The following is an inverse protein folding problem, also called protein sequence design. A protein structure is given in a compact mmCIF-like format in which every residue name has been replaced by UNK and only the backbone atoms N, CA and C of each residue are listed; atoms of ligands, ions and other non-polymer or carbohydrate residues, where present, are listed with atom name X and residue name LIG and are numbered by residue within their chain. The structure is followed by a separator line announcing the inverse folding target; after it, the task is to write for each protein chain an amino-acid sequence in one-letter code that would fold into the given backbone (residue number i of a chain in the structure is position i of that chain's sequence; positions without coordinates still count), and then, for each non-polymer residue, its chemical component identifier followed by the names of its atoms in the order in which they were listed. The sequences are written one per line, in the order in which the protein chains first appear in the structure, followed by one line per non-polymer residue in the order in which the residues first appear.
data_IF_501409211221
#
_entry.id   IF_501409211221
#
_cell.length_a   1.000
_cell.length_b   1.000
_cell.length_c   1.000
_cell.angle_alpha   90.00
_cell.angle_beta   90.00
_cell.angle_gamma   90.00
#
_symmetry.space_group_name_H-M   'P 1'
#
loop_
_entity.id
_entity.type
_entity.pdbx_description
1 polymer ?
#
# COMPACT_ATOMS: atom_id res chain seq x y z
N UNK A 1 -6.57 6.84 -10.24
CA UNK A 1 -5.56 5.72 -10.11
C UNK A 1 -5.55 5.47 -11.22
N UNK A 2 -5.97 5.56 -12.81
CA UNK A 2 -5.57 5.11 -14.08
C UNK A 2 -4.62 5.51 -14.35
N UNK A 3 -3.75 6.84 -14.37
CA UNK A 3 -2.84 7.06 -14.42
C UNK A 3 -1.50 6.01 -14.11
N UNK A 4 -1.97 6.22 -12.44
CA UNK A 4 -0.58 5.74 -12.11
C UNK A 4 -0.47 3.71 -12.15
N UNK A 5 -1.75 3.15 -12.98
CA UNK A 5 -1.73 1.76 -13.19
C UNK A 5 -1.16 1.95 -14.42
N UNK A 6 -0.72 2.36 -15.61
CA UNK A 6 -0.38 2.72 -17.12
C UNK A 6 1.11 2.86 -16.12
N UNK A 7 1.55 4.28 -15.77
CA UNK A 7 2.82 4.30 -15.29
C UNK A 7 3.73 3.36 -14.89
N UNK A 8 3.02 2.48 -13.99
CA UNK A 8 3.24 1.20 -13.76
C UNK A 8 3.61 0.35 -14.18
N UNK A 9 2.36 -0.21 -14.99
CA UNK A 9 2.92 -1.15 -16.10
C UNK A 9 3.69 -0.43 -17.82
N UNK A 10 3.95 0.64 -17.57
CA UNK A 10 4.77 0.87 -18.74
C UNK A 10 6.39 0.81 -17.57
N UNK A 11 6.78 0.91 -16.51
CA UNK A 11 8.19 0.64 -15.65
C UNK A 11 8.19 -0.88 -15.61
N UNK A 12 7.23 -1.43 -15.53
CA UNK A 12 7.62 -2.95 -15.90
C UNK A 12 7.75 -3.37 -17.02
N UNK A 13 6.80 -3.10 -18.00
CA UNK A 13 7.63 -3.47 -19.62
C UNK A 13 8.80 -2.89 -20.08
N UNK A 14 9.52 -1.62 -19.43
CA UNK A 14 10.40 -1.37 -19.46
C UNK A 14 11.59 -1.86 -18.69
N UNK A 15 11.05 -2.94 -17.88
CA UNK A 15 12.13 -3.68 -16.65
C UNK A 15 12.25 -5.24 -16.96
N UNK A 16 11.74 -5.11 -18.58
CA UNK A 16 11.83 -6.32 -19.69
C UNK A 16 10.50 -7.66 -19.47
N UNK A 17 9.51 -7.25 -18.50
CA UNK A 17 8.35 -7.67 -18.59
C UNK A 17 7.70 -7.44 -20.05
N UNK A 18 7.06 -8.63 -20.25
CA UNK A 18 6.12 -8.42 -21.58
C UNK A 18 4.72 -7.96 -21.50
N UNK A 19 4.50 -7.17 -22.41
CA UNK A 19 2.73 -6.23 -21.89
C UNK A 19 1.69 -7.03 -22.12
N UNK A 20 1.68 -8.45 -22.31
CA UNK A 20 0.93 -9.57 -22.29
C UNK A 20 0.73 -10.29 -21.35
N UNK A 21 1.62 -9.90 -20.45
CA UNK A 21 1.93 -10.39 -19.06
C UNK A 21 1.12 -9.92 -18.04
N UNK A 22 1.56 -8.59 -17.89
CA UNK A 22 0.75 -6.92 -17.22
C UNK A 22 -0.57 -7.00 -17.81
N UNK A 23 -1.63 -7.02 -16.46
CA UNK A 23 -2.66 -7.07 -16.80
C UNK A 23 -3.45 -6.08 -15.19
N UNK A 24 -3.97 -5.05 -15.79
CA UNK A 24 -4.59 -4.07 -15.27
C UNK A 24 -6.39 -3.62 -15.61
N UNK A 25 -7.16 -4.14 -16.29
CA UNK A 25 -8.03 -4.58 -16.69
C UNK A 25 -8.92 -5.45 -16.50
N UNK A 26 -8.22 -6.44 -16.61
CA UNK A 26 -9.51 -7.84 -16.77
C UNK A 26 -8.53 -9.28 -16.32
N UNK A 27 -9.35 -10.14 -15.84
CA UNK A 27 -8.29 -11.30 -15.10
C UNK A 27 -7.77 -11.16 -14.11
N UNK A 28 -8.17 -10.31 -13.54
CA UNK A 28 -7.12 -9.79 -11.97
C UNK A 28 -7.71 -10.22 -11.04
N UNK A 29 -8.54 -11.42 -10.75
CA UNK A 29 -8.95 -12.24 -9.83
C UNK A 29 -7.85 -13.23 -9.45
N UNK A 30 -7.52 -13.13 -8.33
CA UNK A 30 -6.24 -14.57 -7.57
C UNK A 30 -7.06 -15.39 -6.55
N UNK A 31 -7.17 -16.15 -6.52
CA UNK A 31 -7.29 -17.34 -5.58
C UNK A 31 -6.49 -16.58 -4.51
N UNK A 32 -7.89 -16.79 -3.04
CA UNK A 32 -7.62 -16.77 -1.71
C UNK A 32 -7.65 -18.02 -1.15
N UNK A 33 -7.21 -17.92 0.02
CA UNK A 33 -7.37 -18.92 1.23
C UNK A 33 -8.61 -18.50 1.76
N UNK A 34 -8.84 -17.58 2.59
CA UNK A 34 -9.93 -17.16 3.65
C UNK A 34 -11.25 -16.52 2.62
N UNK A 35 -11.52 -16.51 1.80
CA UNK A 35 -12.55 -16.26 0.63
C UNK A 35 -11.53 -16.57 -1.01
N UNK A 36 -13.30 -16.93 -1.67
CA UNK A 36 -12.48 -17.81 -3.03
C UNK A 36 -11.73 -17.02 -4.05
N UNK A 37 -12.13 -15.83 -4.16
CA UNK A 37 -11.04 -15.27 -4.93
C UNK A 37 -11.11 -13.71 -4.20
N UNK A 38 -10.01 -12.88 -4.83
CA UNK A 38 -9.95 -11.28 -4.96
C UNK A 38 -9.05 -10.67 -6.18
N UNK A 39 -10.24 -9.81 -6.19
CA UNK A 39 -9.66 -8.76 -7.39
C UNK A 39 -8.59 -8.04 -7.27
N UNK A 40 -7.32 -7.82 -7.53
CA UNK A 40 -6.36 -7.25 -7.82
C UNK A 40 -6.77 -5.90 -8.34
N UNK A 41 -5.63 -4.23 -8.68
CA UNK A 41 -6.03 -3.78 -9.19
C UNK A 41 -4.66 -3.81 -10.80
N UNK A 42 -4.28 -4.60 -10.31
CA UNK A 42 -2.61 -4.81 -11.64
C UNK A 42 -1.32 -6.52 -10.95
N UNK A 43 -1.94 -7.23 -11.73
CA UNK A 43 -1.53 -8.48 -11.58
C UNK A 43 -0.32 -8.60 -12.56
N UNK A 44 1.25 -9.30 -11.97
CA UNK A 44 1.50 -9.72 -13.45
C UNK A 44 1.63 -11.39 -13.17
N UNK A 45 1.40 -12.38 -14.43
CA UNK A 45 1.90 -13.43 -14.88
C UNK A 45 2.41 -13.67 -15.72
N UNK A 46 3.40 -14.50 -15.45
CA UNK A 46 4.33 -14.71 -17.00
C UNK A 46 4.95 -15.97 -16.57
N UNK A 47 5.18 -16.86 -17.95
CA UNK A 47 4.97 -18.33 -17.99
C UNK A 47 3.68 -19.16 -16.48
N UNK A 48 3.08 -18.99 -16.41
CA UNK A 48 2.46 -19.90 -15.37
C UNK A 48 2.85 -19.05 -14.07
N UNK A 49 3.67 -18.55 -14.14
CA UNK A 49 4.15 -17.35 -12.46
C UNK A 49 3.50 -16.28 -11.89
N UNK A 50 2.83 -16.56 -11.06
CA UNK A 50 2.70 -14.95 -10.24
C UNK A 50 3.81 -14.42 -9.75
N UNK A 51 4.09 -13.46 -10.96
CA UNK A 51 5.47 -12.65 -10.53
C UNK A 51 4.97 -11.42 -9.12
N UNK A 52 4.12 -10.37 -9.60
CA UNK A 52 3.61 -9.61 -8.91
C UNK A 52 2.16 -9.36 -8.52
N UNK A 53 1.61 -9.04 -7.46
CA UNK A 53 0.65 -8.45 -7.43
C UNK A 53 0.48 -6.80 -6.70
N UNK A 54 -0.49 -6.02 -7.07
CA UNK A 54 -0.35 -4.76 -6.58
C UNK A 54 -1.76 -4.40 -6.16
N UNK A 55 -1.84 -3.42 -4.94
CA UNK A 55 -3.36 -2.79 -4.42
C UNK A 55 -2.38 -1.21 -4.76
N UNK A 56 -3.49 -0.51 -5.88
CA UNK A 56 -3.40 0.60 -5.36
C UNK A 56 -4.80 1.31 -4.72
N UNK A 57 -4.07 2.35 -3.57
CA UNK A 57 -5.88 2.98 -2.57
C UNK A 57 -5.67 4.49 -3.04
N UNK A 58 -6.30 5.08 -3.23
CA UNK A 58 -6.91 6.62 -2.81
C UNK A 58 -7.73 7.14 -1.56
N UNK A 59 -7.25 8.12 -1.30
CA UNK A 59 -8.59 8.80 -0.30
C UNK A 59 -8.47 10.15 -0.48
N UNK A 60 -9.81 10.54 -0.78
CA UNK A 60 -10.39 11.87 -0.92
C UNK A 60 -11.14 12.02 -0.65
N UNK A 61 -11.84 13.63 -0.24
CA UNK A 61 -13.01 13.79 0.10
C UNK A 61 -13.53 14.17 1.66
N UNK A 62 -14.31 13.82 2.42
CA UNK A 62 -14.71 14.45 3.40
C UNK A 62 -14.48 13.24 4.98
N UNK A 63 -14.96 12.07 4.06
CA UNK A 63 -14.88 10.48 4.94
C UNK A 63 -13.19 10.33 5.49
N UNK A 64 -12.26 10.78 5.16
CA UNK A 64 -11.36 10.31 5.73
C UNK A 64 -10.99 9.48 6.98
N UNK A 65 -11.78 10.13 7.72
CA UNK A 65 -11.52 9.40 9.03
C UNK A 65 -12.29 7.99 9.24
N UNK A 66 -13.10 7.73 8.89
CA UNK A 66 -14.33 6.79 8.57
C UNK A 66 -13.46 5.36 8.67
N UNK A 67 -12.73 6.09 7.21
CA UNK A 67 -11.63 4.85 6.43
C UNK A 67 -10.38 4.61 6.70
N UNK A 68 -9.62 5.41 7.61
CA UNK A 68 -8.49 4.93 8.11
C UNK A 68 -8.56 3.41 8.51
N UNK A 69 -9.11 3.01 9.39
CA UNK A 69 -9.43 1.88 9.94
C UNK A 69 -9.65 0.95 8.61
N UNK A 70 -10.76 1.09 8.31
CA UNK A 70 -10.65 -0.12 7.17
C UNK A 70 -10.15 -0.46 5.79
N UNK A 71 -9.29 0.65 5.72
CA UNK A 71 -8.21 0.77 4.49
C UNK A 71 -7.23 0.02 5.33
N UNK A 72 -6.82 -0.18 6.78
CA UNK A 72 -5.70 -1.00 7.07
C UNK A 72 -6.18 -2.47 7.41
N UNK A 73 -7.67 -2.69 7.74
CA UNK A 73 -8.19 -3.71 7.44
C UNK A 73 -8.49 -4.53 6.10
N UNK A 74 -8.27 -4.05 5.25
CA UNK A 74 -8.27 -4.39 3.95
C UNK A 74 -7.06 -4.54 3.59
N UNK A 75 -5.93 -3.75 3.74
CA UNK A 75 -4.77 -4.13 3.41
C UNK A 75 -4.00 -5.48 4.43
N UNK A 76 -4.12 -5.35 5.33
CA UNK A 76 -3.70 -6.59 6.42
C UNK A 76 -4.37 -8.05 5.96
N UNK A 77 -5.60 -8.02 5.77
CA UNK A 77 -6.00 -8.83 5.22
C UNK A 77 -5.94 -9.39 4.17
N UNK A 78 -5.93 -8.57 2.71
CA UNK A 78 -5.40 -8.63 1.46
C UNK A 78 -3.63 -9.83 0.89
N UNK A 79 -3.04 -8.94 2.74
CA UNK A 79 -1.99 -9.19 2.24
C UNK A 79 -2.09 -10.77 3.04
N UNK A 80 -2.76 -10.54 4.23
CA UNK A 80 -2.80 -12.26 5.08
C UNK A 80 -3.19 -13.11 3.71
N UNK A 81 -4.68 -13.04 3.13
CA UNK A 81 -4.95 -14.01 2.56
C UNK A 81 -4.25 -14.76 1.23
N UNK A 82 -3.10 -13.09 0.66
CA UNK A 82 -2.79 -14.15 -0.63
C UNK A 82 -1.59 -15.11 0.10
N UNK A 83 -0.72 -13.77 0.99
CA UNK A 83 0.56 -15.51 1.53
C UNK A 83 -0.08 -16.33 2.11
N UNK A 84 -1.58 -16.78 2.68
CA UNK A 84 -1.61 -18.02 2.87
C UNK A 84 -2.16 -18.92 1.95
N UNK A 85 -2.41 -18.39 0.76
CA UNK A 85 -2.68 -19.22 -0.46
C UNK A 85 -1.69 -19.00 -0.82
N UNK A 86 -0.32 -18.66 -1.21
CA UNK A 86 0.48 -18.99 -1.79
C UNK A 86 1.27 -20.03 -0.96
N UNK A 87 1.38 -20.30 0.40
CA UNK A 87 2.15 -21.07 1.16
C UNK A 87 1.01 -22.33 0.73
N UNK A 88 -0.47 -22.70 0.82
CA UNK A 88 -1.09 -23.49 0.46
C UNK A 88 -1.01 -24.21 -0.83
N UNK A 89 -0.02 -23.54 -2.09
CA UNK A 89 0.63 -23.80 -3.60
C UNK A 89 -0.04 -23.32 -4.46
N UNK A 90 -1.55 -22.65 -3.95
CA UNK A 90 -2.49 -22.07 -4.88
C UNK A 90 -1.95 -21.74 -6.14
N UNK A 91 -0.78 -21.02 -6.20
CA UNK A 91 -0.24 -20.31 -7.34
C UNK A 91 1.61 -21.46 -7.78
N UNK A 92 0.97 -22.37 -7.50
CA UNK A 92 2.17 -23.47 -8.20
C UNK A 92 3.54 -23.38 -7.35
N UNK A 93 4.14 -23.88 -7.66
CA UNK A 93 5.71 -23.99 -7.09
C UNK A 93 6.79 -22.93 -7.86
N UNK A 94 6.41 -21.82 -7.35
CA UNK A 94 7.19 -20.58 -8.09
C UNK A 94 8.39 -19.72 -6.83
N UNK A 95 8.53 -18.62 -6.74
CA UNK A 95 9.18 -18.19 -5.83
C UNK A 95 8.37 -16.82 -5.58
N UNK A 96 8.54 -16.46 -4.13
CA UNK A 96 7.24 -15.62 -3.82
C UNK A 96 7.08 -14.55 -4.67
N UNK A 97 5.72 -14.07 -4.74
CA UNK A 97 5.49 -12.50 -5.91
C UNK A 97 5.94 -11.66 -5.14
N UNK A 98 6.14 -10.65 -6.02
CA UNK A 98 6.24 -9.35 -5.22
C UNK A 98 4.64 -8.81 -5.15
N UNK A 99 4.45 -7.81 -3.66
CA UNK A 99 3.06 -8.06 -3.66
C UNK A 99 3.62 -6.20 -3.27
N UNK A 100 3.03 -5.31 -3.86
CA UNK A 100 3.02 -4.22 -3.89
C UNK A 100 1.48 -3.20 -3.28
N UNK A 101 1.93 -2.14 -2.57
CA UNK A 101 0.79 -1.27 -1.93
C UNK A 101 1.36 0.48 -2.34
N UNK A 102 0.14 1.01 -2.91
CA UNK A 102 0.39 2.27 -3.09
C UNK A 102 -0.42 3.20 -2.67
N UNK A 103 -0.64 4.08 -1.97
CA UNK A 103 -1.28 4.60 -1.35
C UNK A 103 -1.54 6.24 -1.47
N UNK A 104 -2.36 6.83 -2.43
CA UNK A 104 -2.22 8.21 -2.77
C UNK A 104 -3.50 9.05 -2.00
N UNK A 105 -2.78 9.81 -0.76
CA UNK A 105 -3.79 10.52 -0.20
C UNK A 105 -4.17 11.89 -0.68
N UNK A 106 -5.31 12.52 -0.40
CA UNK A 106 -5.61 13.79 -1.15
C UNK A 106 -4.73 14.68 -0.11
N UNK A 107 -4.32 15.70 -0.60
CA UNK A 107 -3.15 16.97 0.13
C UNK A 107 -4.10 17.99 1.01
N UNK A 108 -4.66 17.91 1.82
CA UNK A 108 -5.57 18.83 2.70
C UNK A 108 -5.54 19.19 4.00
N UNK A 109 -5.92 20.58 4.37
CA UNK A 109 -5.35 20.65 5.75
C UNK A 109 -5.75 19.55 6.97
N UNK A 110 -7.18 19.55 6.29
CA UNK A 110 -7.98 18.08 7.70
C UNK A 110 -7.28 17.15 8.02
N UNK A 111 -6.18 16.67 7.35
CA UNK A 111 -5.48 15.29 7.05
C UNK A 111 -4.08 15.22 7.50
N UNK A 112 -3.57 16.81 7.92
CA UNK A 112 -2.73 16.85 8.48
C UNK A 112 -2.83 17.45 10.01
N UNK A 113 -4.01 17.90 10.42
CA UNK A 113 -4.26 18.51 11.61
C UNK A 113 -4.38 17.10 12.32
N UNK A 114 -3.78 17.00 13.61
CA UNK A 114 -3.91 15.71 14.43
C UNK A 114 -5.25 15.34 15.33
N UNK A 115 -5.45 14.49 15.36
CA UNK A 115 -6.80 13.99 15.77
C UNK A 115 -6.86 13.17 16.93
N UNK A 116 -7.59 13.55 18.27
CA UNK A 116 -7.56 12.67 19.57
C UNK A 116 -7.59 11.16 19.03
N UNK A 117 -7.22 10.47 19.87
CA UNK A 117 -7.68 9.13 20.08
C UNK A 117 -8.30 8.90 21.65
N UNK A 118 -8.87 7.78 21.07
CA UNK A 118 -10.07 7.32 22.15
C UNK A 118 -9.19 6.22 22.92
N UNK A 119 -9.21 6.31 24.43
CA UNK A 119 -8.51 5.49 25.57
C UNK A 119 -9.59 5.26 26.77
N UNK A 120 -10.64 4.47 26.30
CA UNK A 120 -11.30 4.54 27.76
C UNK A 120 -10.63 3.57 28.89
N UNK A 121 -9.78 2.61 27.98
CA UNK A 121 -9.44 1.37 28.97
C UNK A 121 -7.86 0.84 28.90
N UNK A 122 -7.12 1.52 27.59
CA UNK A 122 -5.63 0.72 27.53
C UNK A 122 -5.14 2.49 26.74
N UNK A 123 -4.02 2.14 26.80
CA UNK A 123 -3.38 3.60 26.06
C UNK A 123 -2.65 2.53 24.38
N UNK A 124 -3.15 3.62 23.13
CA UNK A 124 -2.52 3.40 22.02
C UNK A 124 -1.37 2.95 21.76
N UNK A 125 -1.17 2.59 21.04
CA UNK A 125 0.27 2.50 20.25
C UNK A 125 1.02 3.70 19.96
N UNK A 126 2.58 4.11 21.20
CA UNK A 126 2.71 5.41 21.44
C UNK A 126 2.75 6.43 19.99
N UNK A 127 3.05 5.20 18.91
CA UNK A 127 3.86 6.38 17.55
C UNK A 127 2.16 6.85 17.09
N UNK A 128 0.85 6.24 17.22
CA UNK A 128 0.07 6.90 17.50
C UNK A 128 -0.69 7.91 18.75
N UNK A 129 0.29 8.06 19.46
CA UNK A 129 -0.40 8.68 20.38
C UNK A 129 0.17 10.43 20.69
N UNK A 130 0.80 10.92 19.97
CA UNK A 130 0.68 12.41 19.66
C UNK A 130 2.05 13.13 20.19
N UNK A 131 2.40 14.22 19.92
CA UNK A 131 3.46 14.87 21.53
C UNK A 131 2.99 14.98 22.37
N UNK A 132 2.64 14.76 23.46
CA UNK A 132 2.00 15.30 24.82
C UNK A 132 2.29 17.30 25.02
N UNK A 133 1.27 17.40 24.66
CA UNK A 133 0.85 18.88 25.18
C UNK A 133 1.01 19.21 26.05
N UNK A 134 1.53 19.91 26.96
CA UNK A 134 2.32 20.12 28.18
C UNK A 134 0.91 20.75 28.88
N UNK A 135 0.71 20.44 30.30
CA UNK A 135 -0.75 20.43 30.86
C UNK A 135 -0.97 21.98 31.46
N UNK A 136 -1.80 22.35 30.29
CA UNK A 136 -2.66 23.54 30.53
C UNK A 136 -3.71 23.58 30.13
N UNK A 137 -4.26 23.49 31.27
CA UNK A 137 -5.85 24.04 31.36
C UNK A 137 -7.05 22.71 31.39
N UNK A 138 -7.48 22.04 32.50
CA UNK A 138 -8.89 21.55 32.01
C UNK A 138 -9.25 20.96 30.61
N UNK A 139 -8.59 18.98 30.90
CA UNK A 139 -9.31 18.34 30.11
C UNK A 139 -8.31 18.04 28.92
N UNK A 140 -6.71 17.56 28.99
CA UNK A 140 -5.86 17.52 28.05
C UNK A 140 -6.69 15.96 27.67
N UNK A 141 -7.73 16.12 26.52
CA UNK A 141 -7.46 15.35 24.98
C UNK A 141 -6.20 14.72 24.64
N UNK A 142 -5.54 13.99 25.07
CA UNK A 142 -4.27 13.32 24.63
C UNK A 142 -4.70 13.64 22.92
N UNK A 143 -4.02 14.34 22.37
CA UNK A 143 -4.02 14.42 20.77
C UNK A 143 -3.14 13.74 19.69
N UNK A 144 -3.98 12.71 19.85
CA UNK A 144 -3.41 11.76 18.31
C UNK A 144 -2.67 12.17 17.48
N UNK A 145 -1.93 11.47 16.25
CA UNK A 145 -1.43 11.97 14.98
C UNK A 145 -2.78 12.66 13.99
N UNK A 146 -2.23 12.97 12.84
CA UNK A 146 -2.98 13.35 12.21
C UNK A 146 -3.32 12.18 11.17
N UNK A 147 -3.89 12.25 10.37
CA UNK A 147 -4.63 11.44 9.51
C UNK A 147 -4.14 10.77 8.30
N UNK A 148 -2.70 11.97 7.82
CA UNK A 148 -1.72 11.93 6.88
C UNK A 148 -0.73 10.77 7.58
N UNK A 149 -0.35 10.90 9.02
CA UNK A 149 0.50 10.40 9.65
C UNK A 149 0.20 8.77 10.07
N UNK A 150 -0.95 8.53 9.98
CA UNK A 150 -1.76 7.08 10.28
C UNK A 150 -2.18 6.40 9.23
N UNK A 151 -1.71 7.04 7.98
CA UNK A 151 -1.57 6.37 6.47
C UNK A 151 -0.10 6.14 6.09
N UNK A 152 0.74 6.89 6.69
CA UNK A 152 1.94 7.11 6.67
C UNK A 152 2.83 5.44 7.82
N UNK A 153 2.14 5.80 8.84
CA UNK A 153 2.39 4.32 9.60
C UNK A 153 1.77 3.44 9.23
N UNK A 154 1.01 3.17 8.82
CA UNK A 154 0.21 1.96 7.75
C UNK A 154 1.11 1.26 7.06
N UNK A 155 1.32 2.17 6.06
CA UNK A 155 2.67 1.76 4.80
C UNK A 155 3.71 1.26 4.91
N UNK A 156 4.46 2.01 6.15
CA UNK A 156 5.81 1.32 6.98
C UNK A 156 5.22 0.23 7.44
N UNK A 157 4.09 -0.07 8.36
CA UNK A 157 4.13 -1.38 9.27
C UNK A 157 4.04 -2.49 8.08
N UNK A 158 3.27 -2.35 7.21
CA UNK A 158 2.85 -3.43 5.80
C UNK A 158 4.08 -3.79 5.62
N UNK A 159 4.95 -3.25 5.14
CA UNK A 159 6.59 -3.49 4.86
C UNK A 159 7.53 -4.36 6.33
N UNK A 160 7.29 -3.39 7.33
CA UNK A 160 8.07 -3.83 8.66
C UNK A 160 7.03 -5.21 8.76
N UNK A 161 6.35 -5.82 8.71
CA UNK A 161 6.21 -6.68 9.22
C UNK A 161 5.40 -8.04 7.95
N UNK A 162 6.30 -7.67 6.58
CA UNK A 162 6.50 -8.82 5.39
C UNK A 162 5.28 -8.75 4.98
N UNK A 163 3.83 -8.23 5.28
CA UNK A 163 2.53 -7.99 4.50
C UNK A 163 2.47 -7.72 3.33
N UNK A 164 3.53 -6.65 2.73
CA UNK A 164 4.26 -5.79 1.59
C UNK A 164 5.48 -6.26 1.55
N UNK A 165 5.83 -6.34 0.01
CA UNK A 165 7.26 -6.49 -0.48
C UNK A 165 7.58 -5.17 -0.57
N UNK A 166 6.91 -4.01 -0.91
CA UNK A 166 7.32 -2.85 -0.79
C UNK A 166 5.88 -1.67 -0.98
N UNK A 167 5.88 -0.33 0.17
CA UNK A 167 4.64 0.55 -0.34
C UNK A 167 5.13 1.76 -0.27
N UNK A 168 4.40 2.56 -1.41
CA UNK A 168 4.61 3.68 -1.50
C UNK A 168 3.50 4.74 -1.10
N UNK A 169 3.81 5.80 -0.23
CA UNK A 169 3.14 6.44 0.01
C UNK A 169 2.53 8.29 -0.48
N UNK A 170 1.82 8.37 -1.43
CA UNK A 170 2.19 10.26 -1.88
C UNK A 170 0.62 10.88 -1.28
N UNK A 171 0.79 12.04 -1.29
CA UNK A 171 0.14 12.91 -1.03
C UNK A 171 -0.29 14.06 -2.76
N UNK A 172 -1.31 13.97 -2.94
CA UNK A 172 -1.87 14.87 -4.12
C UNK A 172 -2.56 16.19 -3.72
N UNK A 173 -2.26 16.88 -4.11
CA UNK A 173 -3.92 18.27 -4.06
C UNK A 173 -4.37 18.16 -5.10
N UNK A 174 -5.87 18.05 -4.86
CA UNK A 174 -6.87 18.27 -5.64
C UNK A 174 -7.13 19.43 -6.19
N UNK A 175 -6.04 20.30 -7.49
CA UNK A 175 -6.27 21.46 -8.27
C UNK A 175 -5.96 21.35 -9.30
N UNK A 176 -6.47 22.00 -10.06
CA UNK A 176 -6.12 23.03 -11.60
C UNK A 176 -4.41 22.51 -11.69
N UNK A 177 -3.75 22.58 -10.78
CA UNK A 177 -2.20 22.17 -10.76
C UNK A 177 -2.13 21.44 -10.06
N UNK A 178 -1.95 20.06 -9.99
CA UNK A 178 -1.63 19.11 -9.21
C UNK A 178 -0.51 18.72 -8.83
N UNK A 179 -0.30 18.95 -7.05
CA UNK A 179 1.35 18.93 -6.72
C UNK A 179 1.30 17.61 -5.81
N UNK A 180 2.05 16.64 -6.30
CA UNK A 180 2.44 15.30 -5.48
C UNK A 180 3.42 15.84 -4.45
N UNK A 181 3.32 15.40 -3.42
CA UNK A 181 4.75 15.27 -2.44
C UNK A 181 4.60 14.01 -1.91
N UNK A 182 5.81 13.77 -1.35
CA UNK A 182 6.59 12.01 -0.75
C UNK A 182 6.68 12.51 0.87
N UNK A 183 5.88 12.61 1.63
CA UNK A 183 6.17 13.23 2.92
C UNK A 183 6.83 11.83 3.77
N UNK A 184 7.34 10.95 3.39
CA UNK A 184 7.92 9.84 3.88
C UNK A 184 9.49 9.35 3.12
N UNK A 185 10.62 9.48 3.77
CA UNK A 185 11.45 9.71 2.98
C UNK A 185 11.87 8.20 2.61
N UNK A 186 11.25 7.18 3.58
CA UNK A 186 11.39 5.32 3.24
C UNK A 186 10.08 4.53 2.33
N UNK A 187 9.21 5.67 2.11
CA UNK A 187 8.07 5.56 0.77
C UNK A 187 7.76 5.63 0.17
N UNK A 188 8.86 6.45 -0.54
CA UNK A 188 9.13 7.06 -1.76
C UNK A 188 8.26 6.24 -2.98
N UNK A 189 7.81 7.18 -3.87
CA UNK A 189 7.45 5.89 -5.91
C UNK A 189 8.89 5.80 -6.50
N UNK A 190 10.34 6.43 -6.03
CA UNK A 190 11.38 6.21 -6.59
C UNK A 190 11.92 4.55 -5.84
N UNK A 191 11.44 4.63 -4.52
CA UNK A 191 12.52 3.06 -3.58
C UNK A 191 11.28 2.32 -3.79
N UNK A 192 10.32 2.33 -4.08
CA UNK A 192 9.00 1.62 -4.69
C UNK A 192 9.07 1.06 -5.59
N UNK A 193 9.55 1.81 -7.21
CA UNK A 193 9.81 1.16 -8.51
C UNK A 193 11.38 0.76 -8.73
N UNK A 194 12.47 0.99 -7.66
CA UNK A 194 13.68 0.95 -7.82
C UNK A 194 13.22 -0.88 -7.21
N UNK A 195 12.64 -1.06 -5.66
CA UNK A 195 12.81 -2.41 -4.82
C UNK A 195 11.53 -3.39 -6.20
N UNK A 196 10.40 -2.59 -7.20
CA UNK A 196 9.82 -3.41 -8.09
C UNK A 196 10.26 -4.01 -9.45
N UNK A 197 11.43 -3.06 -9.19
CA UNK A 197 12.60 -3.37 -10.88
C UNK A 197 13.50 -4.45 -10.49
N UNK A 198 13.96 -4.33 -9.55
CA UNK A 198 14.67 -5.23 -8.82
C UNK A 198 14.12 -6.62 -8.40
N UNK A 199 12.47 -6.93 -8.34
CA UNK A 199 12.08 -8.28 -8.32
C UNK A 199 11.84 -8.76 -9.27
N UNK A 200 11.72 -8.04 -10.48
CA UNK A 200 11.66 -8.29 -12.33
C UNK A 200 12.59 -8.79 -12.53
N UNK A 201 13.87 -7.76 -12.68
CA UNK A 201 14.76 -7.84 -12.94
C UNK A 201 15.42 -10.09 -12.21
N UNK A 202 15.34 -10.19 -11.22
CA UNK A 202 15.70 -10.85 -10.18
C UNK A 202 14.74 -12.29 -11.35
N UNK A 203 13.35 -12.23 -10.96
CA UNK A 203 12.77 -13.05 -11.84
C UNK A 203 12.96 -13.89 -12.75
N UNK A 204 13.30 -12.36 -13.94
CA UNK A 204 13.79 -12.66 -15.50
C UNK A 204 15.07 -13.34 -15.44
N UNK A 205 16.35 -13.24 -14.77
CA UNK A 205 17.51 -13.88 -14.68
C UNK A 205 17.57 -15.58 -14.19
N UNK A 206 16.24 -15.28 -12.73
CA UNK A 206 16.62 -16.87 -12.86
C UNK A 206 15.82 -18.21 -14.04
N UNK A 207 15.17 -17.61 -14.32
CA UNK A 207 15.06 -18.10 -16.08
C UNK A 207 15.52 -18.49 -17.52
N UNK A 208 16.93 -17.96 -17.34
CA UNK A 208 17.76 -18.22 -18.16
C UNK A 208 18.96 -18.88 -18.16
N UNK A 209 18.85 -19.88 -17.41
CA UNK A 209 18.95 -21.33 -16.79
C UNK A 209 18.17 -22.26 -16.89
#
# INVERSE_FOLDING_TARGET
MGALEVLVSDILCEAGLKKLDVRTRTALELPGYFRATKKWDLIVISNGALVLAMEFKSQAGKSIGNNVNNRSEEAVGSAKDIWTAFREGRFGQFPPPFLGYLFLLEDRDNVKTPVANKEPYFKVDPEFGGEAQEKGKRGSQHKGVSYSKRYELLCRRLVLERLYTSACFLMATNSARTKITQPAPDLTFQRFVAALQGHVVTFLGSRGE
#
